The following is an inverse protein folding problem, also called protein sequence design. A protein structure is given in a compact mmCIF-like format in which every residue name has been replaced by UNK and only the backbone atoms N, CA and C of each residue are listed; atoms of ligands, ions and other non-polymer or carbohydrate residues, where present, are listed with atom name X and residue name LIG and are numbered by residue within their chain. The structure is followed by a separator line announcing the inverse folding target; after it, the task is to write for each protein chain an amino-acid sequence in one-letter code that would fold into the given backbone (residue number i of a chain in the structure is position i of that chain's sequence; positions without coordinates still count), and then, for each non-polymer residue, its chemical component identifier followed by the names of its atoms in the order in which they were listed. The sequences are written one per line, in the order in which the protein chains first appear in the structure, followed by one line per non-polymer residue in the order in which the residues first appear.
data_IF_494533717201
#
_entry.id   IF_494533717201
#
_cell.length_a   1.000
_cell.length_b   1.000
_cell.length_c   1.000
_cell.angle_alpha   90.00
_cell.angle_beta   90.00
_cell.angle_gamma   90.00
#
_symmetry.space_group_name_H-M   'P 1'
#
loop_
_entity.id
_entity.type
_entity.pdbx_description
1 polymer ?
#
# COMPACT_ATOMS: atom_id res chain seq x y z
N UNK A 1 -7.81 3.89 7.11
CA UNK A 1 -6.68 2.70 7.09
C UNK A 1 -6.94 1.21 6.61
N UNK A 2 -7.46 0.18 7.85
CA UNK A 2 -7.15 -1.12 7.74
C UNK A 2 -7.96 -1.78 6.71
N UNK A 3 -9.27 -1.60 6.28
CA UNK A 3 -10.15 -1.82 5.32
C UNK A 3 -9.58 -1.19 4.17
N UNK A 4 -8.84 -0.11 3.59
CA UNK A 4 -8.34 0.25 2.71
C UNK A 4 -6.99 -0.99 2.19
N UNK A 5 -6.13 -1.46 2.90
CA UNK A 5 -4.70 -2.20 3.03
C UNK A 5 -5.28 -3.66 3.07
N UNK A 6 -6.74 -4.40 3.60
CA UNK A 6 -7.55 -5.31 3.88
C UNK A 6 -7.65 -5.62 1.96
N UNK A 7 -8.42 -5.04 1.35
CA UNK A 7 -9.20 -5.03 0.04
C UNK A 7 -8.01 -4.46 -1.01
N UNK A 8 -7.08 -3.61 -0.78
CA UNK A 8 -5.57 -3.53 -1.73
C UNK A 8 -5.02 -4.82 -1.74
N UNK A 9 -4.45 -5.68 -0.56
CA UNK A 9 -3.80 -6.56 -0.89
C UNK A 9 -4.18 -7.87 -0.80
N UNK A 10 -5.56 -7.53 -0.44
CA UNK A 10 -6.61 -9.01 -0.35
C UNK A 10 -6.25 -9.78 0.80
N UNK A 11 -5.56 -8.93 1.51
CA UNK A 11 -4.98 -9.78 2.99
C UNK A 11 -7.02 -9.77 3.88
N UNK A 12 -6.41 -11.10 5.24
CA UNK A 12 -7.45 -11.31 5.53
C UNK A 12 -6.65 -11.39 7.39
N UNK A 13 -7.59 -10.61 8.33
CA UNK A 13 -7.00 -10.54 9.93
C UNK A 13 -6.22 -12.04 9.87
N UNK A 14 -4.76 -11.85 10.84
CA UNK A 14 -4.48 -12.82 11.52
C UNK A 14 -4.56 -13.44 12.65
N UNK A 15 -5.38 -12.66 13.33
CA UNK A 15 -6.10 -13.13 14.57
C UNK A 15 -7.65 -12.09 14.81
N UNK A 16 -8.46 -12.25 15.10
CA UNK A 16 -9.33 -11.30 16.05
C UNK A 16 -9.26 -10.13 15.94
N UNK A 17 -9.91 -9.22 15.61
CA UNK A 17 -9.56 -7.59 15.54
C UNK A 17 -10.43 -7.14 17.24
N UNK A 18 -9.28 -6.68 17.44
CA UNK A 18 -9.23 -5.66 18.67
C UNK A 18 -8.78 -4.22 18.46
N UNK A 19 -9.45 -3.35 19.36
CA UNK A 19 -9.69 -1.85 19.41
C UNK A 19 -8.69 -1.34 18.83
N UNK A 20 -7.62 -1.52 19.66
CA UNK A 20 -6.26 -1.14 19.55
C UNK A 20 -5.09 -1.43 18.18
N UNK A 21 -5.46 -2.82 17.63
CA UNK A 21 -4.01 -3.30 17.05
C UNK A 21 -5.13 -4.24 16.26
N UNK A 22 -4.51 -4.73 15.27
CA UNK A 22 -4.67 -5.52 14.09
C UNK A 22 -3.72 -5.52 12.95
N UNK A 23 -3.49 -7.03 12.80
CA UNK A 23 -2.24 -7.60 11.73
C UNK A 23 -3.23 -8.41 10.57
N UNK A 24 -2.79 -7.70 9.71
CA UNK A 24 -3.16 -8.14 8.11
C UNK A 24 -1.91 -9.31 7.54
N UNK A 25 -2.61 -10.50 7.34
CA UNK A 25 -1.78 -11.59 6.37
C UNK A 25 -2.04 -11.44 5.32
N UNK A 26 -1.59 -12.46 4.37
CA UNK A 26 -1.52 -12.97 3.31
C UNK A 26 -2.41 -14.34 3.63
N UNK A 27 -3.51 -14.74 2.68
CA UNK A 27 -4.39 -16.03 3.32
C UNK A 27 -3.33 -16.98 3.11
N UNK A 28 -2.71 -17.36 2.21
CA UNK A 28 -1.69 -18.47 1.62
C UNK A 28 -0.10 -18.09 2.03
N UNK A 29 -0.22 -17.18 3.33
CA UNK A 29 1.16 -17.04 3.44
C UNK A 29 2.28 -16.58 2.99
N UNK A 30 1.77 -15.51 2.07
CA UNK A 30 3.30 -15.24 0.73
C UNK A 30 3.59 -13.82 1.52
N UNK A 31 4.21 -13.19 1.26
CA UNK A 31 4.94 -11.83 1.80
C UNK A 31 4.87 -11.75 3.30
N UNK A 32 4.93 -10.26 3.51
CA UNK A 32 4.83 -10.15 4.92
C UNK A 32 3.02 -9.88 5.21
N UNK A 33 3.53 -9.36 7.01
CA UNK A 33 2.01 -9.26 7.68
C UNK A 33 2.41 -7.64 7.68
N UNK A 34 0.93 -7.00 7.64
CA UNK A 34 1.22 -5.80 8.14
C UNK A 34 0.25 -5.67 9.19
N UNK A 35 1.12 -4.95 10.24
CA UNK A 35 0.49 -4.47 11.73
C UNK A 35 -0.16 -2.79 11.80
N UNK A 36 -1.31 -2.92 12.36
CA UNK A 36 -1.65 -1.61 12.48
C UNK A 36 -1.77 -1.12 13.97
N UNK A 37 -1.89 -0.10 14.01
CA UNK A 37 -1.97 0.55 16.01
C UNK A 37 -2.98 1.53 15.56
N UNK A 38 -4.19 1.32 16.57
CA UNK A 38 -5.23 2.17 16.55
C UNK A 38 -4.40 3.70 17.04
N UNK A 39 -4.60 4.49 16.81
CA UNK A 39 -4.56 6.18 16.70
C UNK A 39 -5.44 6.86 16.88
N UNK A 40 -5.45 8.10 17.88
CA UNK A 40 -6.09 9.30 18.10
C UNK A 40 -6.19 10.06 16.89
N UNK A 41 -4.94 10.63 16.74
CA UNK A 41 -4.68 11.43 15.75
C UNK A 41 -3.74 11.05 14.95
N UNK A 42 -3.66 11.47 13.44
CA UNK A 42 -3.24 11.50 12.35
C UNK A 42 -1.44 11.93 12.83
N UNK A 43 -0.17 11.30 12.32
CA UNK A 43 0.83 11.77 12.89
C UNK A 43 0.89 13.14 12.23
N UNK A 44 1.56 13.90 13.00
CA UNK A 44 2.30 15.54 12.30
C UNK A 44 3.28 15.53 11.86
N UNK A 45 4.03 14.28 11.03
CA UNK A 45 5.11 14.35 10.80
C UNK A 45 4.69 12.93 9.59
N UNK A 46 5.33 12.63 8.83
CA UNK A 46 5.24 11.74 7.74
C UNK A 46 6.36 10.50 7.47
N UNK A 47 5.70 9.25 8.34
CA UNK A 47 6.46 8.28 8.42
C UNK A 47 7.75 8.03 7.09
N UNK A 48 8.80 7.54 7.72
CA UNK A 48 10.03 7.17 7.11
C UNK A 48 9.69 5.86 6.74
N UNK A 49 9.01 5.30 7.00
CA UNK A 49 8.73 3.89 5.84
C UNK A 49 8.00 4.23 4.77
N UNK A 50 8.76 3.34 3.62
CA UNK A 50 7.82 3.50 2.34
C UNK A 50 7.35 2.10 1.76
N UNK A 51 6.31 1.87 1.58
CA UNK A 51 5.56 0.42 1.20
C UNK A 51 5.49 0.57 -0.27
N UNK A 52 6.21 -0.87 -1.39
CA UNK A 52 6.48 -1.01 -2.54
C UNK A 52 5.53 -1.98 -2.73
N UNK A 53 4.36 -2.03 -3.52
CA UNK A 53 3.54 -2.78 -4.29
C UNK A 53 3.70 -2.72 -5.46
N UNK A 54 4.50 -4.41 -6.03
CA UNK A 54 5.04 -4.47 -7.50
C UNK A 54 3.82 -5.62 -8.40
N UNK A 55 3.68 -4.47 -9.07
CA UNK A 55 2.17 -5.18 -10.65
C UNK A 55 3.02 -5.17 -11.96
N UNK A 56 2.78 -6.60 -12.59
CA UNK A 56 2.80 -6.25 -14.28
C UNK A 56 2.16 -5.07 -15.06
N UNK A 57 1.11 -4.86 -14.01
CA UNK A 57 -0.42 -3.87 -14.42
C UNK A 57 -0.02 -2.16 -13.35
N UNK A 58 1.27 -1.31 -13.76
CA UNK A 58 0.59 -0.22 -12.83
C UNK A 58 -0.58 0.27 -12.95
N UNK A 59 -0.37 0.68 -14.16
CA UNK A 59 -1.58 1.69 -14.16
C UNK A 59 -3.29 1.16 -14.07
N UNK A 60 -3.08 0.01 -14.20
CA UNK A 60 -4.63 -0.73 -13.91
C UNK A 60 -4.53 -0.47 -12.53
N UNK A 61 -3.60 -0.65 -11.79
CA UNK A 61 -3.58 -1.32 -10.21
C UNK A 61 -3.05 -0.04 -9.74
N UNK A 62 -3.11 1.25 -9.92
CA UNK A 62 -3.51 2.12 -9.69
C UNK A 62 -4.76 3.10 -9.40
N UNK A 63 -5.17 3.08 -11.06
CA UNK A 63 -6.75 3.34 -11.10
C UNK A 63 -7.46 2.46 -9.70
N UNK A 64 -7.21 1.10 -9.60
CA UNK A 64 -7.73 0.18 -8.90
C UNK A 64 -7.94 1.01 -7.45
N UNK A 65 -6.76 1.13 -7.12
CA UNK A 65 -5.85 1.79 -5.52
C UNK A 65 -6.58 2.86 -4.93
N UNK A 66 -6.49 4.02 -6.14
CA UNK A 66 -7.69 4.96 -6.26
C UNK A 66 -9.01 5.24 -6.16
N UNK A 67 -9.63 4.48 -6.62
CA UNK A 67 -11.49 3.73 -6.65
C UNK A 67 -11.72 3.36 -5.27
N UNK A 68 -10.37 2.66 -4.06
CA UNK A 68 -10.93 1.95 -3.28
C UNK A 68 -10.33 3.41 -2.04
N UNK A 69 -10.16 3.81 -2.69
CA UNK A 69 -9.74 5.75 -1.59
C UNK A 69 -8.55 6.15 -1.36
N UNK A 70 -6.81 5.26 -2.25
CA UNK A 70 -5.51 6.16 -2.33
C UNK A 70 -6.08 7.63 -3.20
N UNK A 71 -5.24 8.30 -3.23
CA UNK A 71 -4.55 9.58 -3.73
C UNK A 71 -3.92 9.52 -4.52
N UNK A 72 -3.50 10.05 -5.69
CA UNK A 72 -2.04 10.27 -6.42
C UNK A 72 -1.53 11.14 -5.74
N UNK A 73 -0.55 11.09 -5.04
CA UNK A 73 0.52 12.16 -4.47
C UNK A 73 1.33 12.88 -5.14
N UNK A 74 1.76 14.03 -5.66
CA UNK A 74 2.14 15.19 -5.87
C UNK A 74 3.85 15.35 -6.04
N UNK A 75 4.08 14.16 -6.47
CA UNK A 75 5.92 13.87 -6.43
C UNK A 75 6.70 14.09 -7.89
N UNK A 76 7.83 14.64 -7.12
CA UNK A 76 8.74 15.17 -8.17
C UNK A 76 9.16 13.60 -8.81
N UNK A 77 9.08 12.98 -10.39
CA UNK A 77 9.64 11.98 -10.60
C UNK A 77 10.59 12.39 -11.29
N UNK A 78 11.84 11.61 -10.59
CA UNK A 78 12.86 11.32 -11.54
C UNK A 78 12.92 11.01 -13.62
N UNK A 79 13.70 10.93 -14.10
CA UNK A 79 13.32 10.60 -15.61
C UNK A 79 13.39 8.98 -15.50
N UNK A 80 12.29 8.61 -16.13
CA UNK A 80 12.43 7.08 -16.61
C UNK A 80 11.98 6.47 -15.14
N UNK A 81 11.26 7.28 -13.96
CA UNK A 81 10.78 6.64 -13.14
C UNK A 81 9.31 5.24 -13.04
N UNK A 82 9.95 4.14 -12.62
CA UNK A 82 8.81 3.03 -12.64
C UNK A 82 8.19 2.76 -11.71
N UNK A 83 7.70 3.59 -10.80
CA UNK A 83 6.93 3.81 -10.00
C UNK A 83 5.84 4.72 -9.83
N UNK A 84 4.61 5.01 -9.00
CA UNK A 84 3.52 5.65 -8.50
C UNK A 84 3.58 6.09 -7.49
N UNK A 85 3.73 6.96 -6.80
CA UNK A 85 3.53 7.44 -5.12
C UNK A 85 2.11 7.71 -5.28
N UNK A 86 1.16 7.13 -4.25
CA UNK A 86 -0.31 7.01 -3.83
C UNK A 86 -0.07 7.13 -1.99
N UNK A 87 -0.73 8.16 -1.54
CA UNK A 87 -1.20 7.93 -0.28
C UNK A 87 -2.49 7.17 -0.01
N UNK A 88 -2.25 6.68 1.11
CA UNK A 88 -3.81 6.16 1.71
C UNK A 88 -4.81 6.81 2.75
N UNK A 89 -5.71 6.50 2.41
CA UNK A 89 -6.77 7.26 3.11
C UNK A 89 -6.47 7.71 4.84
N UNK A 90 -5.09 7.02 5.58
CA UNK A 90 -4.79 8.08 6.47
C UNK A 90 -3.53 9.10 6.33
N UNK A 91 -2.87 8.52 5.23
CA UNK A 91 -2.21 9.44 4.58
C UNK A 91 -0.78 9.47 4.63
N UNK A 92 -0.49 7.87 4.57
CA UNK A 92 0.95 7.14 4.55
C UNK A 92 1.20 7.05 3.08
N UNK A 93 2.45 7.22 2.59
CA UNK A 93 2.76 7.00 1.63
C UNK A 93 3.28 5.81 0.94
N UNK A 94 3.00 5.49 -0.31
CA UNK A 94 3.42 4.08 -0.49
C UNK A 94 3.45 4.04 -2.02
N UNK A 95 4.37 2.82 -2.89
CA UNK A 95 4.65 3.04 -4.24
C UNK A 95 3.83 1.86 -4.90
N UNK A 96 3.57 2.25 -6.20
CA UNK A 96 3.33 0.75 -6.90
C UNK A 96 4.38 0.97 -8.02
N UNK A 97 4.78 0.00 -8.28
CA UNK A 97 5.69 0.02 -9.12
C UNK A 97 5.67 -1.21 -9.98
N UNK A 98 5.93 -0.30 -11.19
CA UNK A 98 5.70 -1.45 -12.41
C UNK A 98 7.21 -2.49 -12.42
N UNK A 99 6.90 -4.08 -12.58
CA UNK A 99 7.78 -5.59 -12.79
C UNK A 99 7.95 -5.04 -14.22
N UNK A 100 9.85 -4.97 -14.23
CA UNK A 100 10.06 -5.18 -15.28
C UNK A 100 9.49 -6.54 -16.32
N UNK A 101 9.52 -6.65 -17.50
CA UNK A 101 9.42 -8.01 -18.11
C UNK A 101 10.17 -9.09 -18.28
N UNK A 102 9.75 -10.47 -17.65
CA UNK A 102 10.62 -11.06 -17.89
C UNK A 102 11.68 -11.26 -18.77
N UNK A 103 11.35 -10.83 -20.13
CA UNK A 103 11.66 -11.11 -21.42
C UNK A 103 12.81 -9.61 -21.77
N UNK A 104 13.13 -8.89 -20.51
CA UNK A 104 14.23 -8.00 -21.13
C UNK A 104 15.20 -8.38 -20.25
N UNK A 105 16.21 -9.43 -20.21
CA UNK A 105 17.32 -9.69 -19.93
C UNK A 105 18.56 -10.11 -20.98
#
# INVERSE_FOLDING_TARGET
MVAFWQEALRYIPREPASNDWMVLRDPKGRGPNLSFQARDRRAGHRSWLHLDLYTSRQGDEVERLVVLGARRYPWHYPAGADYVVLEDPDGNLFCVVQKPDEQST
#
